data_IF_404541303286
#
_entry.id   IF_404541303286
#
_cell.length_a   1.000
_cell.length_b   1.000
_cell.length_c   1.000
_cell.angle_alpha   90.00
_cell.angle_beta   90.00
_cell.angle_gamma   90.00
#
_symmetry.space_group_name_H-M   'P 1'
#
loop_
_entity.id
_entity.type
_entity.pdbx_description
1 polymer ?
#
# COMPACT_ATOMS: atom_id res chain seq x y z
N UNK A 1 12.59 26.84 -14.17
CA UNK A 1 11.90 26.03 -15.49
C UNK A 1 11.88 24.80 -15.03
N UNK A 2 10.62 24.13 -15.02
CA UNK A 2 10.61 22.49 -15.29
C UNK A 2 11.06 21.81 -15.27
N UNK A 3 11.83 21.02 -15.68
CA UNK A 3 12.22 19.89 -15.63
C UNK A 3 11.75 18.80 -16.43
N UNK A 4 11.84 18.71 -17.60
CA UNK A 4 11.07 17.76 -18.49
C UNK A 4 10.82 16.63 -17.93
N UNK A 5 9.77 15.86 -18.16
CA UNK A 5 9.41 15.25 -17.59
C UNK A 5 10.30 13.55 -18.05
N UNK A 6 10.84 12.70 -17.47
CA UNK A 6 11.57 11.69 -18.17
C UNK A 6 10.38 10.34 -17.96
N UNK A 7 10.56 10.65 -19.19
CA UNK A 7 9.43 9.57 -19.72
C UNK A 7 10.23 7.86 -19.30
N UNK A 8 11.15 7.28 -19.31
CA UNK A 8 11.49 6.43 -18.59
C UNK A 8 11.57 6.04 -16.96
N UNK A 9 11.43 7.18 -16.34
CA UNK A 9 11.02 7.05 -15.08
C UNK A 9 9.45 6.86 -15.13
N UNK A 10 8.46 7.83 -15.80
CA UNK A 10 7.07 7.51 -15.62
C UNK A 10 6.86 6.14 -16.13
N UNK A 11 7.45 5.55 -17.22
CA UNK A 11 7.23 3.83 -16.96
C UNK A 11 7.47 3.06 -16.05
N UNK A 12 8.30 3.31 -15.50
CA UNK A 12 8.70 2.51 -13.73
C UNK A 12 8.16 2.70 -13.03
N UNK A 13 7.50 4.39 -12.35
CA UNK A 13 6.36 4.78 -11.96
C UNK A 13 4.95 4.15 -12.06
N UNK A 14 4.49 4.27 -13.64
CA UNK A 14 3.42 3.56 -13.58
C UNK A 14 3.12 1.98 -14.03
N UNK A 15 4.55 1.39 -13.86
CA UNK A 15 4.23 -0.45 -14.10
C UNK A 15 4.69 -0.36 -12.54
N UNK A 16 5.08 -0.07 -11.46
CA UNK A 16 5.07 -0.62 -10.13
C UNK A 16 3.82 0.20 -9.07
N UNK A 17 3.08 1.20 -9.73
CA UNK A 17 2.30 1.79 -9.08
C UNK A 17 1.17 0.70 -9.73
N UNK A 18 1.00 0.31 -10.60
CA UNK A 18 -0.18 -0.62 -10.86
C UNK A 18 0.10 -1.68 -10.40
N UNK A 19 0.95 -2.13 -10.21
CA UNK A 19 1.24 -3.15 -9.05
C UNK A 19 0.69 -3.34 -8.04
N UNK A 20 0.72 -2.11 -6.87
CA UNK A 20 0.39 -1.85 -6.08
C UNK A 20 -0.90 -1.61 -5.67
N UNK A 21 -1.44 -1.08 -7.29
CA UNK A 21 -3.20 -1.13 -7.08
C UNK A 21 -3.46 -2.11 -7.28
N UNK A 22 -3.23 -3.12 -7.81
CA UNK A 22 -3.72 -4.47 -8.10
C UNK A 22 -3.71 -5.24 -6.68
N UNK A 23 -2.47 -4.81 -6.22
CA UNK A 23 -2.26 -5.75 -4.43
C UNK A 23 -3.17 -5.04 -3.79
N UNK A 24 -3.71 -3.63 -3.73
CA UNK A 24 -4.80 -3.25 -2.93
C UNK A 24 -6.48 -4.07 -3.15
N UNK A 25 -6.26 -4.22 -4.78
CA UNK A 25 -7.41 -4.95 -4.96
C UNK A 25 -7.15 -5.85 -4.40
N UNK A 26 -6.70 -7.12 -4.01
CA UNK A 26 -6.29 -8.03 -3.83
C UNK A 26 -6.34 -8.52 -2.37
N UNK A 27 -6.28 -7.08 -1.34
CA UNK A 27 -6.20 -7.04 -0.45
C UNK A 27 -7.82 -6.77 0.58
N UNK A 28 -8.83 -6.48 -0.82
CA UNK A 28 -10.28 -6.40 -0.92
C UNK A 28 -11.04 -7.92 -0.88
N UNK A 29 -10.32 -8.46 -2.21
CA UNK A 29 -10.84 -10.09 -2.22
C UNK A 29 -10.10 -10.75 -1.00
N UNK A 30 -8.93 -10.53 -0.51
CA UNK A 30 -9.14 -11.49 0.78
C UNK A 30 -9.51 -11.16 1.89
N UNK A 31 -10.29 -9.84 2.42
CA UNK A 31 -10.90 -9.58 3.48
C UNK A 31 -11.93 -10.40 3.17
N UNK A 32 -12.98 -10.17 1.97
CA UNK A 32 -14.37 -10.89 1.77
C UNK A 32 -14.07 -12.13 1.80
N UNK A 33 -13.11 -13.12 1.00
CA UNK A 33 -12.86 -14.50 1.75
C UNK A 33 -12.70 -14.51 3.18
N UNK A 34 -12.04 -13.92 4.18
CA UNK A 34 -11.91 -14.15 5.41
C UNK A 34 -13.55 -14.24 5.78
N UNK A 35 -14.48 -13.12 5.71
CA UNK A 35 -15.42 -13.64 5.82
C UNK A 35 -16.46 -14.38 5.78
N UNK A 36 -16.26 -14.75 4.18
CA UNK A 36 -17.45 -15.52 3.85
C UNK A 36 -16.81 -17.04 4.12
N UNK A 37 -15.52 -17.16 4.35
CA UNK A 37 -14.99 -18.87 5.35
C UNK A 37 -15.50 -18.68 6.65
N UNK A 38 -15.22 -17.59 7.17
CA UNK A 38 -15.99 -17.30 8.79
C UNK A 38 -17.65 -17.17 8.94
N UNK A 39 -17.84 -17.08 7.84
CA UNK A 39 -19.30 -16.75 7.84
C UNK A 39 -20.19 -15.34 8.92
N UNK A 40 -18.76 -14.58 8.91
CA UNK A 40 -19.12 -13.23 9.82
C UNK A 40 -18.75 -12.01 8.64
N UNK A 41 -20.05 -11.55 9.50
CA UNK A 41 -20.23 -10.62 7.89
C UNK A 41 -20.50 -9.32 9.05
N UNK A 42 -20.07 -7.89 8.12
CA UNK A 42 -20.44 -6.52 9.08
C UNK A 42 -21.69 -5.89 8.80
N UNK A 43 -22.50 -6.46 8.04
CA UNK A 43 -23.79 -6.01 7.81
C UNK A 43 -24.62 -7.15 7.76
N UNK A 44 -26.18 -6.63 8.88
CA UNK A 44 -27.00 -7.98 8.90
C UNK A 44 -27.87 -8.42 7.77
N UNK A 45 -27.57 -7.70 6.50
CA UNK A 45 -28.63 -8.33 5.64
C UNK A 45 -27.27 -9.47 4.53
N UNK A 46 -26.06 -8.90 4.57
CA UNK A 46 -25.33 -10.28 4.14
C UNK A 46 -24.94 -11.29 5.21
N UNK A 47 -25.70 -11.00 6.17
CA UNK A 47 -25.59 -12.52 6.78
C UNK A 47 -27.13 -13.05 7.24
N UNK A 48 -27.94 -11.96 6.47
CA UNK A 48 -29.50 -12.89 6.72
C UNK A 48 -29.13 -13.95 5.45
N UNK A 49 -28.57 -13.57 3.99
CA UNK A 49 -28.30 -14.66 3.04
C UNK A 49 -27.75 -16.15 3.33
N UNK A 50 -26.65 -16.00 4.62
CA UNK A 50 -26.13 -17.39 4.58
C UNK A 50 -26.73 -18.30 6.28
N UNK A 51 -26.68 -19.41 6.05
CA UNK A 51 -26.86 -20.22 7.17
C UNK A 51 -25.64 -20.22 8.23
N UNK A 52 -26.28 -19.79 9.63
CA UNK A 52 -25.18 -19.70 10.93
C UNK A 52 -24.52 -18.44 10.39
N UNK A 53 -24.24 -17.28 9.71
CA UNK A 53 -23.68 -16.58 9.87
C UNK A 53 -23.81 -15.26 11.13
N UNK A 54 -22.95 -14.67 11.37
CA UNK A 54 -23.05 -13.80 12.69
C UNK A 54 -22.74 -12.51 12.09
N UNK A 55 -23.34 -11.44 12.58
CA UNK A 55 -23.09 -9.90 12.25
C UNK A 55 -21.88 -9.59 13.38
N UNK A 56 -20.53 -9.73 13.45
CA UNK A 56 -20.00 -8.83 13.87
C UNK A 56 -18.61 -8.22 13.14
N UNK A 57 -18.16 -7.48 13.91
CA UNK A 57 -16.96 -6.57 13.21
C UNK A 57 -15.53 -7.52 13.81
N UNK A 58 -16.17 -8.13 14.95
CA UNK A 58 -14.58 -8.13 15.83
C UNK A 58 -13.90 -9.66 15.76
N UNK A 59 -13.86 -9.90 14.10
CA UNK A 59 -12.88 -11.14 14.24
C UNK A 59 -11.44 -10.86 14.11
N UNK A 60 -10.45 -11.52 14.69
CA UNK A 60 -9.00 -11.30 14.78
C UNK A 60 -8.89 -11.42 13.19
N UNK A 61 -8.99 -12.22 12.63
CA UNK A 61 -8.35 -12.72 11.63
C UNK A 61 -8.63 -11.81 10.00
N UNK A 62 -10.28 -11.21 10.46
CA UNK A 62 -10.58 -10.23 9.02
C UNK A 62 -9.90 -9.04 9.32
N UNK A 63 -10.31 -8.24 10.94
CA UNK A 63 -9.19 -7.37 11.53
C UNK A 63 -8.16 -7.11 11.16
N UNK A 64 -6.71 -8.63 11.26
CA UNK A 64 -5.83 -8.49 10.84
C UNK A 64 -5.88 -7.77 9.02
N UNK A 65 -6.75 -8.76 8.65
CA UNK A 65 -6.59 -8.11 6.80
C UNK A 65 -7.16 -6.97 6.53
N UNK A 66 -7.84 -6.27 7.52
CA UNK A 66 -8.78 -5.02 7.25
C UNK A 66 -7.93 -4.10 7.95
N UNK A 67 -6.52 -4.31 8.57
CA UNK A 67 -5.52 -3.39 9.01
C UNK A 67 -4.43 -3.45 8.15
N UNK A 68 -4.00 -4.75 7.58
CA UNK A 68 -3.20 -4.75 6.76
C UNK A 68 -3.63 -3.98 5.83
N UNK A 69 -4.35 -3.96 4.75
CA UNK A 69 -5.18 -2.96 3.83
C UNK A 69 -5.21 -1.83 4.12
N UNK A 70 -5.99 -1.27 5.69
CA UNK A 70 -5.81 0.50 5.96
C UNK A 70 -4.34 1.16 5.76
N UNK A 71 -3.33 0.08 6.45
CA UNK A 71 -2.23 0.89 6.48
C UNK A 71 -1.27 0.60 4.74
N UNK A 72 -1.95 -0.30 4.08
CA UNK A 72 -1.87 0.14 2.47
C UNK A 72 -2.37 1.87 2.18
N UNK A 73 -3.80 1.69 2.36
CA UNK A 73 -4.06 2.98 2.23
C UNK A 73 -3.09 4.11 3.18
N UNK A 74 -2.84 4.18 3.97
CA UNK A 74 -2.19 5.04 4.57
C UNK A 74 -0.49 5.75 4.24
N UNK A 75 0.06 4.45 3.45
CA UNK A 75 0.82 4.61 2.48
C UNK A 75 1.16 4.83 1.49
N UNK A 76 0.46 3.70 0.68
CA UNK A 76 0.91 3.71 -1.18
C UNK A 76 -0.16 5.50 -1.27
N UNK A 77 -1.19 5.73 -0.44
CA UNK A 77 -1.92 7.03 -1.38
C UNK A 77 -1.00 8.29 -1.52
N UNK A 78 -0.57 7.93 0.22
CA UNK A 78 0.13 9.29 -0.11
C UNK A 78 1.61 9.25 -1.06
N UNK A 79 2.63 7.92 -0.92
CA UNK A 79 3.56 7.67 -2.12
C UNK A 79 3.22 7.89 -3.39
N UNK A 80 1.79 7.55 -4.50
CA UNK A 80 1.20 7.77 -5.17
C UNK A 80 1.33 9.50 -5.74
N UNK A 81 1.06 9.97 -4.54
CA UNK A 81 0.67 11.68 -4.55
C UNK A 81 2.45 12.09 -4.84
N UNK A 82 3.24 11.85 -3.29
CA UNK A 82 4.40 12.35 -3.23
C UNK A 82 5.57 12.50 -4.44
N UNK A 83 5.04 11.12 -4.91
CA UNK A 83 6.64 10.26 -5.49
C UNK A 83 6.07 11.32 -7.53
N UNK A 84 4.91 11.23 -7.56
CA UNK A 84 4.34 11.76 -8.69
C UNK A 84 5.13 13.35 -8.70
N UNK A 85 4.54 14.15 -7.73
CA UNK A 85 5.13 15.50 -7.87
C UNK A 85 6.75 15.56 -7.39
N UNK A 86 7.35 14.59 -6.85
CA UNK A 86 8.81 14.65 -7.03
C UNK A 86 9.77 14.02 -7.98
N UNK A 87 8.74 13.56 -8.64
CA UNK A 87 9.08 13.51 -10.46
C UNK A 87 9.33 14.52 -11.23
N UNK A 88 8.20 15.56 -10.96
CA UNK A 88 8.73 16.80 -11.42
C UNK A 88 9.83 17.56 -11.11
N UNK A 89 10.31 17.31 -10.35
CA UNK A 89 11.86 18.04 -9.51
C UNK A 89 12.99 17.22 -10.53
N UNK A 90 12.85 16.22 -11.58
CA UNK A 90 14.05 15.97 -12.30
C UNK A 90 14.92 14.97 -11.51
N UNK A 91 14.88 14.14 -10.86
CA UNK A 91 15.69 13.45 -10.03
C UNK A 91 16.10 12.63 -11.27
N UNK A 92 17.35 11.78 -10.59
CA UNK A 92 18.33 11.23 -12.06
C UNK A 92 17.00 9.82 -11.61
N UNK A 93 17.59 9.19 -13.08
CA UNK A 93 16.91 7.83 -13.34
C UNK A 93 17.32 7.04 -12.58
N UNK A 94 18.80 6.67 -12.07
CA UNK A 94 19.08 5.96 -10.62
C UNK A 94 18.11 6.07 -9.54
N UNK A 95 18.17 7.27 -8.89
CA UNK A 95 17.69 7.47 -8.04
C UNK A 95 15.87 6.90 -7.73
N UNK A 96 15.23 7.38 -9.01
CA UNK A 96 14.04 7.43 -8.52
C UNK A 96 13.61 5.90 -9.13
N UNK A 97 14.82 4.96 -9.32
CA UNK A 97 14.76 3.70 -10.01
C UNK A 97 14.68 3.08 -8.56
N UNK A 98 15.63 3.54 -7.64
CA UNK A 98 15.74 2.86 -6.77
C UNK A 98 14.67 3.23 -5.57
N UNK A 99 14.45 4.37 -5.35
CA UNK A 99 13.11 4.44 -4.52
C UNK A 99 11.82 3.97 -4.48
N UNK A 100 11.31 3.83 -6.24
CA UNK A 100 10.45 3.48 -6.69
C UNK A 100 10.19 1.95 -6.49
N UNK A 101 11.30 1.26 -6.43
CA UNK A 101 11.32 -0.15 -6.43
C UNK A 101 11.38 -0.92 -4.92
N UNK A 102 11.97 0.42 -3.92
CA UNK A 102 12.09 -0.50 -2.91
C UNK A 102 11.16 0.02 -2.31
N UNK A 103 10.11 0.93 -1.75
CA UNK A 103 9.25 1.08 -1.86
C UNK A 103 7.94 0.57 -1.92
N UNK A 104 8.12 -0.24 -3.49
CA UNK A 104 6.96 -1.02 -3.97
C UNK A 104 7.34 -2.65 -2.96
N UNK A 105 8.08 -2.75 -3.56
CA UNK A 105 8.77 -3.76 -2.89
C UNK A 105 8.44 -4.34 -1.36
N UNK A 106 8.94 -3.34 -0.53
CA UNK A 106 8.72 -3.14 0.79
C UNK A 106 7.45 -3.17 1.28
N UNK A 107 6.51 -2.64 0.35
CA UNK A 107 4.77 -2.83 0.65
C UNK A 107 4.38 -3.89 0.48
N UNK A 108 4.72 -4.75 -0.60
CA UNK A 108 3.90 -6.45 -1.12
C UNK A 108 4.84 -6.99 0.08
N UNK A 109 5.83 -7.06 0.58
CA UNK A 109 6.80 -7.45 1.86
C UNK A 109 5.76 -7.46 2.98
N UNK A 110 5.70 -6.39 3.47
CA UNK A 110 4.92 -5.54 4.45
C UNK A 110 3.47 -6.25 4.76
N UNK A 111 2.68 -6.43 3.60
CA UNK A 111 1.17 -6.87 3.50
C UNK A 111 1.67 -8.75 3.75
N UNK A 112 2.49 -9.51 2.80
CA UNK A 112 2.67 -10.72 3.22
C UNK A 112 3.41 -11.26 4.79
N UNK A 113 4.31 -10.08 5.19
CA UNK A 113 4.02 -10.22 6.94
C UNK A 113 3.28 -10.01 7.74
N UNK A 114 2.37 -9.19 7.16
CA UNK A 114 1.16 -8.71 8.31
C UNK A 114 -0.17 -10.35 8.22
N UNK A 115 -0.37 -10.10 6.88
CA UNK A 115 -2.22 -10.58 6.34
C UNK A 115 -1.58 -12.09 6.60
N UNK A 116 -0.37 -12.54 5.77
CA UNK A 116 0.12 -13.87 5.81
C UNK A 116 0.61 -14.81 6.28
N UNK A 117 1.81 -13.95 7.10
CA UNK A 117 3.02 -15.28 7.97
C UNK A 117 3.54 -13.87 8.87
N UNK A 118 2.52 -13.51 9.81
CA UNK A 118 2.84 -12.52 10.95
C UNK A 118 4.44 -12.81 11.83
N UNK A 119 5.34 -11.89 11.46
CA UNK A 119 6.51 -11.76 11.29
C UNK A 119 6.63 -10.47 12.09
N UNK A 120 7.14 -10.66 13.50
CA UNK A 120 8.15 -9.13 14.47
C UNK A 120 9.59 -9.44 14.14
N UNK A 121 10.63 -8.70 14.19
CA UNK A 121 10.42 -7.60 13.51
C UNK A 121 10.01 -7.02 12.02
N UNK A 122 10.22 -7.98 11.37
CA UNK A 122 10.12 -7.45 9.61
C UNK A 122 9.30 -6.22 9.27
N UNK A 123 7.55 -6.87 10.27
CA UNK A 123 6.82 -5.62 10.00
C UNK A 123 7.33 -4.47 10.02
N UNK A 124 7.37 -3.65 11.38
CA UNK A 124 8.12 -2.54 12.02
C UNK A 124 9.30 -1.97 10.63
N UNK A 125 10.78 -2.80 10.77
CA UNK A 125 11.39 -2.12 9.36
C UNK A 125 10.53 -1.99 8.33
N UNK A 126 9.68 -2.61 7.66
CA UNK A 126 9.40 -2.36 6.51
C UNK A 126 8.25 -1.26 6.42
N UNK A 127 7.82 -1.08 7.66
CA UNK A 127 7.27 0.47 7.40
C UNK A 127 7.98 1.80 7.98
N UNK A 128 9.32 1.50 8.42
CA UNK A 128 10.29 2.34 8.02
C UNK A 128 10.84 3.00 6.92
N UNK A 129 11.52 1.86 6.10
CA UNK A 129 12.07 2.15 4.97
C UNK A 129 10.49 2.55 4.23
N UNK A 130 9.42 2.32 4.11
CA UNK A 130 8.22 3.13 3.56
C UNK A 130 8.20 4.50 3.69
N UNK A 131 8.53 4.58 4.87
CA UNK A 131 8.45 6.04 5.73
C UNK A 131 9.63 7.19 4.92
N UNK A 132 10.35 6.31 5.72
CA UNK A 132 11.61 7.30 4.97
C UNK A 132 11.92 7.51 3.81
N UNK A 133 11.34 6.72 2.92
CA UNK A 133 11.19 6.98 1.15
C UNK A 133 9.98 8.75 1.11
N UNK A 134 8.97 8.11 1.72
CA UNK A 134 7.95 9.30 1.61
C UNK A 134 8.46 10.28 1.86
N UNK A 135 9.06 10.21 2.86
CA UNK A 135 9.64 11.97 3.91
C UNK A 135 10.56 12.33 2.91
N UNK A 136 12.03 11.27 2.30
CA UNK A 136 12.42 12.07 1.77
C UNK A 136 11.74 12.83 0.08
N UNK A 137 11.27 12.16 -1.01
CA UNK A 137 10.93 13.02 -1.50
C UNK A 137 9.55 13.91 -1.01
N UNK A 138 9.08 14.13 -0.20
CA UNK A 138 8.32 14.95 0.70
C UNK A 138 9.41 16.22 0.73
N UNK A 139 10.25 16.55 1.61
CA UNK A 139 11.25 17.39 1.70
C UNK A 139 11.71 17.93 0.73
N UNK A 140 12.28 17.09 -0.58
CA UNK A 140 13.25 17.46 -1.45
C UNK A 140 12.04 18.16 -2.54
N UNK A 141 10.79 17.69 -2.61
CA UNK A 141 10.12 18.32 -3.38
C UNK A 141 9.65 19.60 -2.79
N UNK A 142 8.94 19.85 -1.48
CA UNK A 142 9.53 20.99 -0.50
C UNK A 142 9.97 22.25 -0.38
N UNK A 143 10.93 21.83 -0.84
CA UNK A 143 12.60 22.67 -1.14
C UNK A 143 12.83 22.85 -2.22
N UNK A 144 12.28 22.10 -3.15
CA UNK A 144 12.65 22.67 -4.59
C UNK A 144 11.08 23.51 -4.95
N UNK A 145 10.25 23.37 -4.31
CA UNK A 145 8.93 24.25 -4.92
C UNK A 145 8.76 25.89 -4.04
N UNK A 146 10.20 25.88 -2.94
CA UNK A 146 10.18 27.07 -1.92
C UNK A 146 10.77 28.24 -2.69
#
# INVERSE_FOLDING_TARGET
MMAPVNTEILKLFGFWSSILVIKMMLMILLTAYQRFTKKIFANPEDASLMPKAKVSLEDPDVERVRRAHLNDLENIVPWFIITYVWLMTGPSVWLAGVLIRTFAITRIIHTLVYAVFPQQPARFLCFAVGYVVITYEALVSLLYYL
#
